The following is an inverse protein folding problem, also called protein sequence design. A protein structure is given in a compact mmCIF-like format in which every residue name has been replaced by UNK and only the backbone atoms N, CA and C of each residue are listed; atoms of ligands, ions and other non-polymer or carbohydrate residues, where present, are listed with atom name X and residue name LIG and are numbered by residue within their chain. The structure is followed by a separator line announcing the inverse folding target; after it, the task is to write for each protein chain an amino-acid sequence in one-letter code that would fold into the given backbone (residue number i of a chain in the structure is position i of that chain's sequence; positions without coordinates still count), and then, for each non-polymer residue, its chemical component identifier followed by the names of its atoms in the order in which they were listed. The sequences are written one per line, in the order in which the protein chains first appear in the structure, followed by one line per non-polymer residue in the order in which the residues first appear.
data_IF_022634083465
#
_entry.id   IF_022634083465
#
_cell.length_a   1.000
_cell.length_b   1.000
_cell.length_c   1.000
_cell.angle_alpha   90.00
_cell.angle_beta   90.00
_cell.angle_gamma   90.00
#
_symmetry.space_group_name_H-M   'P 1'
#
loop_
_entity.id
_entity.type
_entity.pdbx_description
1 polymer ?
#
# COMPACT_ATOMS: atom_id res chain seq x y z
N UNK A 1 11.11 7.54 -27.09
CA UNK A 1 9.65 6.75 -26.73
C UNK A 1 10.39 6.77 -25.28
N UNK A 2 9.61 7.42 -23.70
CA UNK A 2 9.28 7.56 -22.46
C UNK A 2 9.47 5.78 -22.25
N UNK A 3 10.54 5.58 -21.53
CA UNK A 3 10.50 4.61 -20.94
C UNK A 3 9.92 4.94 -19.57
N UNK A 4 8.63 3.96 -19.16
CA UNK A 4 8.41 3.95 -17.68
C UNK A 4 8.58 2.66 -17.32
N UNK A 5 9.37 2.15 -16.61
CA UNK A 5 9.88 0.69 -16.72
C UNK A 5 9.53 0.94 -15.17
N UNK A 6 8.28 1.56 -14.09
CA UNK A 6 7.96 1.48 -13.20
C UNK A 6 6.93 0.80 -12.94
N UNK A 7 6.40 -0.48 -13.48
CA UNK A 7 5.34 -1.09 -12.88
C UNK A 7 5.44 -1.01 -11.38
N UNK A 8 4.52 -0.17 -10.96
CA UNK A 8 4.49 0.28 -9.25
C UNK A 8 4.60 -1.14 -8.17
N UNK A 9 5.34 -1.41 -8.04
CA UNK A 9 5.77 -2.62 -6.90
C UNK A 9 4.80 -2.10 -5.65
N UNK A 10 4.49 -3.69 -4.86
CA UNK A 10 3.76 -3.31 -4.11
C UNK A 10 4.28 -2.60 -2.72
N UNK A 11 5.43 -2.71 -2.46
CA UNK A 11 6.43 -1.36 -1.79
C UNK A 11 6.09 0.15 -2.19
N UNK A 12 5.88 0.44 -3.29
CA UNK A 12 5.78 2.04 -3.75
C UNK A 12 4.43 2.41 -3.44
N UNK A 13 3.46 1.50 -3.94
CA UNK A 13 1.70 1.27 -3.32
C UNK A 13 1.46 1.55 -1.95
N UNK A 14 2.29 1.18 -0.98
CA UNK A 14 2.04 0.79 0.25
C UNK A 14 3.04 2.15 0.87
N UNK A 15 4.28 2.74 0.43
CA UNK A 15 4.95 3.92 0.75
C UNK A 15 3.74 4.94 0.53
N UNK A 16 3.20 4.76 -0.56
CA UNK A 16 2.20 5.89 -0.57
C UNK A 16 0.96 6.13 -0.03
N UNK A 17 0.50 4.85 -0.14
CA UNK A 17 -0.72 4.76 0.66
C UNK A 17 -0.66 5.16 2.19
N UNK A 18 0.45 4.73 2.78
CA UNK A 18 0.83 5.15 4.20
C UNK A 18 0.82 6.85 4.16
N UNK A 19 2.19 7.22 3.29
CA UNK A 19 2.04 9.02 3.63
C UNK A 19 0.40 9.49 3.25
N UNK A 20 -0.28 9.03 2.37
CA UNK A 20 -1.84 9.85 3.26
C UNK A 20 -2.87 9.27 3.56
N UNK A 21 -2.68 8.23 4.35
CA UNK A 21 -3.39 7.58 5.04
C UNK A 21 -2.90 8.68 6.75
N UNK A 22 -1.57 9.13 6.59
CA UNK A 22 -0.79 9.60 7.87
C UNK A 22 -1.34 11.54 7.46
N UNK A 23 -1.59 11.26 6.41
CA UNK A 23 -1.37 13.42 5.83
C UNK A 23 -3.59 13.05 5.92
N UNK A 24 -3.82 12.47 5.77
CA UNK A 24 -5.72 12.68 5.66
C UNK A 24 -6.25 11.12 6.27
N UNK A 25 -6.02 10.96 7.77
CA UNK A 25 -7.03 9.31 8.04
C UNK A 25 -8.48 9.38 7.60
N UNK A 26 -8.96 10.39 7.57
CA UNK A 26 -10.55 10.11 6.96
C UNK A 26 -10.41 9.88 5.83
N UNK A 27 -9.42 9.22 4.98
CA UNK A 27 -9.55 8.39 3.37
C UNK A 27 -9.65 7.09 3.67
N UNK A 28 -10.15 6.00 3.72
CA UNK A 28 -10.10 4.84 4.10
C UNK A 28 -8.89 4.28 3.08
N UNK A 29 -8.03 3.06 3.58
CA UNK A 29 -7.04 2.79 2.58
C UNK A 29 -7.11 1.90 1.74
N UNK A 30 -8.47 1.49 1.65
CA UNK A 30 -9.04 1.07 -0.32
C UNK A 30 -9.31 2.00 -0.57
N UNK A 31 -9.49 2.61 -0.54
CA UNK A 31 -10.08 4.12 -1.82
C UNK A 31 -8.59 4.54 -1.88
N UNK A 32 -7.98 4.92 -1.38
CA UNK A 32 -6.06 4.71 -1.59
C UNK A 32 -5.47 4.15 -2.68
N UNK A 33 -5.63 3.10 -1.83
CA UNK A 33 -4.93 1.60 -2.62
C UNK A 33 -5.80 1.46 -4.22
N UNK A 34 -6.89 1.68 -4.26
CA UNK A 34 -7.83 1.24 -5.34
C UNK A 34 -7.39 2.68 -6.40
N UNK A 35 -6.98 3.84 -5.72
CA UNK A 35 -6.83 4.81 -7.35
C UNK A 35 -5.69 4.94 -7.36
N UNK A 36 -4.33 4.46 -6.67
CA UNK A 36 -2.77 4.19 -7.23
C UNK A 36 -3.13 3.05 -8.17
N UNK A 37 -3.59 2.07 -7.98
CA UNK A 37 -3.64 0.52 -8.87
C UNK A 37 -4.77 1.32 -10.23
N UNK A 38 -5.72 2.16 -9.86
CA UNK A 38 -5.95 2.50 -11.24
C UNK A 38 -5.28 2.98 -12.16
N UNK A 39 -4.46 3.33 -11.40
CA UNK A 39 -3.63 4.69 -12.32
C UNK A 39 -2.26 4.21 -13.12
N UNK A 40 -1.78 2.89 -12.01
CA UNK A 40 -0.91 1.99 -13.03
C UNK A 40 -1.46 0.83 -13.79
N UNK A 41 -2.03 0.48 -13.58
CA UNK A 41 -3.34 -0.69 -14.16
C UNK A 41 -4.34 -0.11 -14.92
N UNK A 42 -4.54 0.78 -15.88
CA UNK A 42 -4.87 1.12 -16.14
C UNK A 42 -6.51 0.17 -17.18
N UNK A 43 -7.30 0.22 -16.42
CA UNK A 43 -8.32 -1.06 -16.89
C UNK A 43 -8.65 -2.36 -16.01
N UNK A 44 -7.41 -2.49 -15.42
CA UNK A 44 -7.03 -4.08 -14.82
C UNK A 44 -8.03 -3.82 -13.20
N UNK A 45 -8.84 -4.52 -12.50
CA UNK A 45 -9.94 -4.38 -11.38
C UNK A 45 -8.64 -4.25 -10.08
N UNK A 46 -8.43 -3.54 -9.22
CA UNK A 46 -7.52 -3.77 -8.00
C UNK A 46 -8.02 -4.65 -7.34
N UNK A 47 -6.71 -5.95 -7.73
CA UNK A 47 -7.08 -7.29 -6.50
C UNK A 47 -6.99 -6.88 -5.12
N UNK A 48 -7.99 -7.31 -4.70
CA UNK A 48 -8.34 -7.46 -2.70
C UNK A 48 -7.24 -8.00 -2.16
N UNK A 49 -6.16 -8.89 -2.63
CA UNK A 49 -5.49 -8.99 -2.14
C UNK A 49 -4.15 -8.36 -1.50
N UNK A 50 -4.26 -7.18 -2.50
CA UNK A 50 -3.47 -5.68 -2.79
C UNK A 50 -3.71 -5.03 -1.69
N UNK A 51 -5.00 -4.40 -1.73
CA UNK A 51 -5.72 -4.27 -0.40
C UNK A 51 -5.46 -4.80 0.92
N UNK A 52 -5.86 -5.91 1.63
CA UNK A 52 -5.35 -6.47 2.61
C UNK A 52 -3.95 -6.36 2.76
N UNK A 53 -3.00 -6.90 1.45
CA UNK A 53 -1.59 -6.61 1.99
C UNK A 53 -1.18 -5.10 2.93
N UNK A 54 -1.79 -4.06 1.70
CA UNK A 54 -1.20 -3.12 2.10
C UNK A 54 -1.63 -2.64 3.35
N UNK A 55 -2.92 -2.85 3.78
CA UNK A 55 -3.95 -2.27 5.08
C UNK A 55 -3.24 -3.11 6.19
N UNK A 56 -2.76 -4.63 6.08
CA UNK A 56 -1.65 -5.30 7.07
C UNK A 56 -0.94 -4.48 7.27
N UNK A 57 -0.18 -3.94 6.35
CA UNK A 57 0.88 -3.46 6.52
C UNK A 57 1.19 -2.16 7.12
N UNK A 58 -0.01 -1.56 6.88
CA UNK A 58 0.01 -0.36 7.50
C UNK A 58 0.09 -0.14 9.11
N UNK A 59 -1.33 -1.34 9.27
CA UNK A 59 -1.92 -1.71 11.25
C UNK A 59 -0.83 -2.37 11.39
N UNK A 60 0.44 -3.09 10.87
CA UNK A 60 1.37 -3.96 11.37
C UNK A 60 2.54 -3.35 11.27
N UNK A 61 2.88 -2.31 11.53
CA UNK A 61 4.53 -1.60 10.87
C UNK A 61 5.70 -2.98 11.19
N UNK A 62 5.01 -3.58 12.41
CA UNK A 62 6.23 -4.67 13.67
C UNK A 62 6.00 -6.22 13.18
N UNK A 63 4.70 -6.45 12.54
CA UNK A 63 4.87 -8.21 12.21
C UNK A 63 5.95 -8.71 11.88
N UNK A 64 7.44 -8.67 12.20
CA UNK A 64 8.59 -9.30 11.90
C UNK A 64 9.88 -8.90 13.10
N UNK A 65 9.56 -8.13 13.67
CA UNK A 65 10.81 -8.07 14.98
C UNK A 65 10.42 -7.30 15.71
N UNK A 66 9.18 -7.78 17.01
CA UNK A 66 9.47 -7.70 18.55
C UNK A 66 9.24 -8.72 19.01
N UNK A 67 9.77 -10.10 19.59
CA UNK A 67 8.68 -10.71 20.04
C UNK A 67 10.02 -12.05 20.38
N UNK A 68 11.05 -10.87 21.68
CA UNK A 68 11.22 -11.65 22.81
C UNK A 68 12.46 -10.58 23.23
N UNK A 69 12.08 -9.43 23.87
CA UNK A 69 12.89 -8.87 24.76
C UNK A 69 11.82 -8.86 26.08
N UNK A 70 12.17 -10.37 26.69
CA UNK A 70 11.48 -11.02 27.71
C UNK A 70 12.77 -11.68 29.26
N UNK A 71 12.56 -10.60 30.03
CA UNK A 71 13.69 -10.76 30.88
C UNK A 71 15.02 -10.85 31.27
#
# INVERSE_FOLDING_TARGET
MVSAPNGYDFSDIKAVARELVQSDPSVPIEDIVRSLYEDLYEGEPCPPALIEAVKQALQHPACGQTGAGGT
#
